data_IF_674101176064
#
_entry.id   IF_674101176064
#
_cell.length_a   1.000
_cell.length_b   1.000
_cell.length_c   1.000
_cell.angle_alpha   90.00
_cell.angle_beta   90.00
_cell.angle_gamma   90.00
#
_symmetry.space_group_name_H-M   'P 1'
#
loop_
_entity.id
_entity.type
_entity.pdbx_description
1 polymer ?
#
# COMPACT_ATOMS: atom_id res chain seq x y z
N UNK A 1 31.00 3.20 -14.79
CA UNK A 1 29.92 2.96 -13.65
C UNK A 1 28.31 2.70 -14.70
N UNK A 2 27.89 1.76 -14.71
CA UNK A 2 26.43 1.12 -16.04
C UNK A 2 25.68 2.18 -15.29
N UNK A 3 25.11 3.07 -16.24
CA UNK A 3 24.17 3.98 -16.33
C UNK A 3 22.76 3.00 -16.09
N UNK A 4 21.86 3.21 -14.90
CA UNK A 4 20.47 2.85 -14.78
C UNK A 4 19.77 3.61 -15.67
N UNK A 5 18.69 2.98 -16.65
CA UNK A 5 17.92 4.46 -17.28
C UNK A 5 16.14 3.70 -16.92
N UNK A 6 15.53 4.69 -16.62
CA UNK A 6 13.63 4.60 -16.55
C UNK A 6 13.12 5.79 -17.19
N UNK A 7 11.92 4.84 -17.56
CA UNK A 7 10.78 6.10 -18.53
C UNK A 7 10.44 6.63 -16.91
N UNK A 8 9.95 6.00 -15.43
CA UNK A 8 9.57 6.54 -14.46
C UNK A 8 10.41 5.95 -13.35
N UNK A 9 10.78 6.68 -12.50
CA UNK A 9 11.17 6.65 -11.03
C UNK A 9 9.92 6.87 -10.13
N UNK A 10 9.97 6.04 -9.31
CA UNK A 10 8.48 5.96 -8.03
C UNK A 10 9.47 5.88 -6.95
N UNK A 11 9.24 7.00 -5.90
CA UNK A 11 10.11 7.15 -4.75
C UNK A 11 8.94 6.82 -3.82
N UNK A 12 9.33 6.02 -3.06
CA UNK A 12 8.74 5.11 -2.15
C UNK A 12 7.68 3.96 -2.47
N UNK A 13 8.06 3.19 -1.92
CA UNK A 13 7.18 1.90 -1.95
C UNK A 13 5.69 0.82 -1.62
N UNK A 14 5.17 2.20 -0.86
CA UNK A 14 4.32 2.31 -0.10
C UNK A 14 2.67 1.86 -0.86
N UNK A 15 1.75 2.02 -0.38
CA UNK A 15 0.57 1.50 -1.07
C UNK A 15 0.19 1.68 -2.53
N UNK A 16 0.74 3.12 -3.16
CA UNK A 16 0.43 3.72 -3.76
C UNK A 16 1.59 3.26 -4.85
N UNK A 17 2.63 4.04 -4.43
CA UNK A 17 4.00 3.49 -5.39
C UNK A 17 3.85 1.91 -5.49
N UNK A 18 3.02 0.88 -5.26
CA UNK A 18 3.15 -0.56 -5.40
C UNK A 18 2.42 -0.47 -6.38
N UNK A 19 0.75 0.06 -6.31
CA UNK A 19 0.28 0.32 -7.75
C UNK A 19 0.72 0.48 -8.72
N UNK A 20 1.02 2.03 -8.90
CA UNK A 20 1.33 2.94 -9.92
C UNK A 20 2.50 1.76 -10.17
N UNK A 21 3.85 1.06 -9.49
CA UNK A 21 4.97 0.28 -10.32
C UNK A 21 4.25 -0.89 -10.79
N UNK A 22 3.31 -1.62 -10.17
CA UNK A 22 2.52 -2.79 -11.26
C UNK A 22 1.81 -2.01 -12.49
N UNK A 23 1.09 -1.04 -11.89
CA UNK A 23 0.37 -0.82 -13.53
C UNK A 23 1.49 -0.31 -14.66
N UNK A 24 2.31 0.52 -14.11
CA UNK A 24 3.04 0.95 -15.08
C UNK A 24 4.26 0.14 -16.06
N UNK A 25 4.63 -1.08 -15.32
CA UNK A 25 4.87 -1.87 -15.62
C UNK A 25 4.63 -3.18 -16.65
N UNK A 26 2.79 -2.84 -16.24
CA UNK A 26 1.97 -4.03 -17.02
C UNK A 26 2.62 -3.50 -18.76
N UNK A 27 3.12 -2.48 -19.47
CA UNK A 27 3.37 -2.34 -20.29
C UNK A 27 4.72 -3.03 -20.89
N UNK A 28 5.57 -3.99 -20.77
CA UNK A 28 7.25 -4.63 -21.12
C UNK A 28 7.94 -3.12 -22.22
N UNK A 29 7.63 -2.13 -22.50
CA UNK A 29 7.75 -1.24 -23.18
C UNK A 29 8.78 0.04 -22.17
N UNK A 30 8.08 -0.27 -20.84
CA UNK A 30 7.86 1.16 -19.64
C UNK A 30 8.83 0.27 -19.21
N UNK A 31 10.19 1.00 -18.85
CA UNK A 31 10.90 0.57 -17.69
C UNK A 31 10.38 1.78 -16.51
N UNK A 32 9.99 0.96 -15.40
CA UNK A 32 10.13 1.49 -14.26
C UNK A 32 11.05 1.33 -13.03
N UNK A 33 11.84 2.11 -12.40
CA UNK A 33 12.94 1.90 -11.05
C UNK A 33 11.77 2.60 -9.89
N UNK A 34 11.75 1.60 -9.01
CA UNK A 34 11.14 1.40 -7.42
C UNK A 34 11.73 1.76 -6.52
N UNK A 35 12.12 2.98 -5.86
CA UNK A 35 12.78 3.31 -4.87
C UNK A 35 12.10 3.25 -3.42
N UNK A 36 12.63 2.29 -2.56
CA UNK A 36 12.09 1.85 -0.98
C UNK A 36 12.91 2.29 -0.23
N UNK A 37 13.12 3.02 0.92
CA UNK A 37 13.87 3.32 1.74
C UNK A 37 14.15 2.17 2.73
N UNK A 38 12.47 1.73 3.20
CA UNK A 38 12.53 0.16 4.33
C UNK A 38 13.54 -0.75 3.42
N UNK A 39 13.37 -1.66 4.63
CA UNK A 39 13.72 -3.31 4.01
C UNK A 39 12.40 -3.89 3.31
N UNK A 40 12.83 -5.44 2.61
CA UNK A 40 11.68 -6.35 2.28
C UNK A 40 10.88 -6.57 3.48
N UNK A 41 9.32 -6.68 3.65
CA UNK A 41 8.80 -7.14 4.35
C UNK A 41 8.67 -8.56 4.38
N UNK A 42 9.06 -9.49 5.10
CA UNK A 42 8.91 -11.10 5.08
C UNK A 42 9.01 -11.68 6.64
N UNK A 43 8.19 -13.03 6.41
CA UNK A 43 7.55 -13.89 7.67
C UNK A 43 6.74 -13.07 8.34
N UNK A 44 5.96 -14.56 9.69
CA UNK A 44 5.37 -14.33 10.16
C UNK A 44 4.69 -13.01 10.51
N UNK A 45 5.65 -11.67 11.01
CA UNK A 45 5.17 -10.80 10.99
C UNK A 45 4.36 -9.69 10.28
N UNK A 46 4.36 -10.27 8.38
CA UNK A 46 3.70 -9.77 7.24
C UNK A 46 2.53 -10.60 7.02
N UNK A 47 2.87 -11.86 7.36
CA UNK A 47 1.88 -12.62 7.19
C UNK A 47 0.51 -12.72 8.06
N UNK A 48 0.92 -12.98 9.51
CA UNK A 48 -0.21 -12.64 9.95
C UNK A 48 -0.47 -11.66 10.56
N UNK A 49 -2.03 -11.29 10.34
CA UNK A 49 -2.59 -9.99 10.42
C UNK A 49 -2.01 -9.45 12.29
N UNK A 50 -2.34 -10.35 13.03
CA UNK A 50 -1.92 -10.14 14.72
C UNK A 50 -0.41 -9.78 15.17
N UNK A 51 0.15 -10.37 14.10
CA UNK A 51 1.85 -9.76 14.27
C UNK A 51 2.24 -8.69 13.55
N UNK A 52 1.50 -8.20 12.89
CA UNK A 52 1.83 -6.72 12.00
C UNK A 52 2.23 -5.39 12.82
N UNK A 53 1.38 -5.61 14.20
CA UNK A 53 1.76 -4.39 15.34
C UNK A 53 3.57 -4.74 15.90
N UNK A 54 4.28 -6.18 15.51
CA UNK A 54 5.15 -6.19 16.06
C UNK A 54 6.54 -5.21 15.09
N UNK A 55 5.61 -4.74 13.95
CA UNK A 55 6.44 -3.43 13.26
C UNK A 55 6.49 -1.90 13.85
N UNK A 56 5.73 -1.92 14.52
CA UNK A 56 5.38 -1.00 15.27
C UNK A 56 6.11 -0.72 16.69
N UNK A 57 6.51 0.45 16.93
CA UNK A 57 6.74 1.54 17.94
C UNK A 57 8.40 0.48 18.41
N UNK A 58 9.98 1.10 17.70
CA UNK A 58 11.07 0.61 17.99
C UNK A 58 11.74 -0.38 17.12
N UNK A 59 10.52 -0.58 15.87
CA UNK A 59 11.29 -1.48 14.52
C UNK A 59 11.41 -0.97 13.87
N UNK A 60 12.81 -1.52 13.01
CA UNK A 60 13.18 -0.45 12.13
C UNK A 60 12.33 0.04 10.66
N UNK A 61 11.25 -1.00 10.60
CA UNK A 61 9.80 -0.94 9.84
C UNK A 61 9.35 0.45 10.11
N UNK A 62 9.60 1.13 11.10
CA UNK A 62 9.04 1.94 11.54
C UNK A 62 9.62 2.95 11.50
N UNK A 63 8.99 4.56 10.59
CA UNK A 63 9.41 5.86 10.80
C UNK A 63 9.48 6.78 12.05
N UNK A 64 8.47 5.88 12.94
CA UNK A 64 8.22 6.86 14.36
C UNK A 64 8.12 8.36 14.45
N UNK A 65 8.13 9.06 13.55
CA UNK A 65 7.59 10.54 13.44
C UNK A 65 7.27 10.62 14.39
N UNK A 66 8.24 11.74 15.45
CA UNK A 66 7.65 12.19 16.99
C UNK A 66 7.34 13.98 16.14
N UNK A 67 6.12 14.18 16.97
CA UNK A 67 5.34 14.96 16.80
C UNK A 67 6.33 16.19 17.56
N UNK A 68 6.32 17.83 17.64
CA UNK A 68 6.75 18.97 18.28
C UNK A 68 5.60 18.66 19.31
N UNK A 69 5.65 19.63 20.31
CA UNK A 69 5.04 19.65 21.64
C UNK A 69 3.60 20.04 21.27
N UNK A 70 2.64 19.73 21.96
CA UNK A 70 1.09 20.24 21.45
C UNK A 70 0.61 20.93 22.45
N UNK A 71 0.93 22.19 22.92
CA UNK A 71 0.12 23.04 23.66
C UNK A 71 -1.56 22.64 23.82
N UNK A 72 -2.43 21.91 22.78
CA UNK A 72 -3.60 21.34 22.72
C UNK A 72 -3.71 19.85 23.67
N UNK A 73 -2.53 19.66 23.98
CA UNK A 73 -2.10 18.36 24.54
C UNK A 73 -1.22 18.28 26.00
N UNK A 74 -1.57 19.47 26.43
CA UNK A 74 -0.76 19.38 27.29
C UNK A 74 0.83 19.32 27.39
N UNK A 75 1.04 19.99 26.30
CA UNK A 75 2.78 19.95 25.48
C UNK A 75 3.11 18.56 25.46
N UNK A 76 1.77 17.53 25.33
CA UNK A 76 2.65 15.77 24.74
C UNK A 76 3.10 16.50 23.44
N UNK A 77 3.89 14.93 22.97
CA UNK A 77 4.46 14.60 22.10
C UNK A 77 3.79 13.54 21.38
N UNK A 78 3.10 13.36 20.12
CA UNK A 78 2.56 12.29 19.81
C UNK A 78 3.47 11.23 18.64
N UNK A 79 3.30 10.37 19.07
CA UNK A 79 4.17 9.79 17.73
C UNK A 79 3.30 8.96 16.53
N UNK A 80 3.40 9.38 15.73
CA UNK A 80 2.82 8.72 14.60
C UNK A 80 3.41 7.99 13.24
N UNK A 81 3.33 6.63 13.41
CA UNK A 81 3.76 5.53 12.58
C UNK A 81 3.52 5.47 10.87
N UNK A 82 4.92 5.15 10.53
CA UNK A 82 4.93 5.32 9.24
C UNK A 82 5.55 4.22 9.06
N UNK A 83 5.22 3.03 7.78
CA UNK A 83 5.99 1.94 7.26
C UNK A 83 7.00 2.41 6.32
N UNK A 84 8.17 2.29 7.16
CA UNK A 84 9.57 2.08 6.10
C UNK A 84 10.10 0.58 6.13
N UNK A 85 9.14 0.35 4.89
CA UNK A 85 9.55 -1.25 4.10
C UNK A 85 8.38 -1.22 2.97
N UNK A 86 9.21 -2.26 2.27
CA UNK A 86 8.43 -2.21 0.94
C UNK A 86 6.67 -3.04 1.15
N UNK A 87 5.74 -2.34 0.74
CA UNK A 87 4.28 -2.15 0.91
C UNK A 87 4.01 -1.33 1.90
N UNK A 88 5.03 -0.06 2.48
CA UNK A 88 5.18 0.98 3.51
C UNK A 88 3.76 0.35 4.57
N UNK A 89 2.91 1.65 4.84
CA UNK A 89 1.97 2.04 5.87
C UNK A 89 0.68 0.31 5.95
N UNK A 90 0.60 0.14 4.60
CA UNK A 90 -0.15 -1.16 4.10
C UNK A 90 0.30 -2.63 5.03
N UNK A 91 1.67 -2.71 4.93
CA UNK A 91 2.73 -4.15 5.64
C UNK A 91 2.28 -3.75 7.66
N UNK A 92 1.93 -2.59 7.75
CA UNK A 92 1.54 -2.47 9.60
C UNK A 92 0.50 -1.94 9.45
N UNK A 93 -0.36 -1.69 8.47
CA UNK A 93 -1.73 -1.31 9.24
C UNK A 93 -2.64 -2.57 10.06
N UNK A 94 -3.58 -1.99 10.68
CA UNK A 94 -4.62 -2.69 11.44
C UNK A 94 -5.69 -3.70 10.23
N UNK A 95 -5.28 -3.74 9.06
CA UNK A 95 -6.12 -4.53 8.03
C UNK A 95 -7.67 -4.31 7.35
N UNK A 96 -7.63 -2.85 8.32
CA UNK A 96 -9.88 -2.35 8.05
C UNK A 96 -9.62 -1.84 6.84
N UNK A 97 -10.74 -2.04 6.21
CA UNK A 97 -10.71 -1.34 4.85
C UNK A 97 -11.82 -0.11 5.05
N UNK A 98 -11.59 1.11 4.36
CA UNK A 98 -12.89 1.75 4.49
C UNK A 98 -12.77 2.93 2.88
N UNK A 99 -13.83 2.93 2.50
CA UNK A 99 -13.87 3.77 1.25
C UNK A 99 -13.97 5.30 1.46
N UNK A 100 -14.72 6.02 2.09
CA UNK A 100 -14.91 7.33 2.69
C UNK A 100 -16.45 7.22 2.34
N UNK A 101 -17.21 8.45 2.80
CA UNK A 101 -18.02 8.82 1.97
C UNK A 101 -17.93 9.63 0.71
N UNK A 102 -19.43 9.60 -0.18
CA UNK A 102 -19.26 10.42 -1.34
C UNK A 102 -18.62 11.81 -1.22
N UNK A 103 -19.16 12.69 -0.24
CA UNK A 103 -19.08 13.82 0.54
C UNK A 103 -17.65 14.31 0.28
N UNK A 104 -16.89 13.12 1.31
CA UNK A 104 -15.27 14.02 1.04
C UNK A 104 -14.86 13.87 -0.33
N UNK A 105 -14.86 12.87 -1.01
CA UNK A 105 -14.55 13.65 -2.63
C UNK A 105 -15.16 14.10 -3.96
N UNK A 106 -15.99 14.57 -2.97
CA UNK A 106 -17.12 15.83 -3.26
C UNK A 106 -16.66 17.19 -2.89
N UNK A 107 -16.73 17.35 -1.68
CA UNK A 107 -15.60 18.55 -0.96
C UNK A 107 -13.74 18.58 -1.93
N UNK A 108 -13.14 17.51 -1.76
CA UNK A 108 -12.06 17.43 -2.72
C UNK A 108 -12.38 18.40 -3.96
N UNK A 109 -12.98 17.73 -4.77
CA UNK A 109 -13.20 18.15 -6.12
C UNK A 109 -13.47 20.40 -5.88
N UNK A 110 -14.31 20.44 -5.00
CA UNK A 110 -14.52 21.28 -4.84
C UNK A 110 -12.83 22.31 -4.35
N UNK A 111 -12.17 21.84 -3.87
CA UNK A 111 -11.22 22.30 -3.14
C UNK A 111 -10.08 22.18 -4.50
N UNK A 112 -10.21 21.97 -5.52
CA UNK A 112 -9.22 22.50 -6.70
C UNK A 112 -8.88 20.69 -6.91
N UNK A 113 -9.06 19.63 -6.13
CA UNK A 113 -8.19 18.40 -6.48
C UNK A 113 -9.14 17.85 -7.23
N UNK A 114 -8.48 17.60 -8.61
CA UNK A 114 -8.60 16.84 -9.40
C UNK A 114 -8.77 15.52 -9.37
N UNK A 115 -10.20 15.37 -8.67
CA UNK A 115 -11.16 14.07 -9.14
C UNK A 115 -11.80 13.71 -10.45
N UNK A 116 -10.87 12.76 -11.00
CA UNK A 116 -11.82 12.49 -12.28
C UNK A 116 -12.98 12.26 -12.35
N UNK A 117 -13.97 13.11 -12.82
CA UNK A 117 -15.44 13.46 -12.73
C UNK A 117 -16.00 12.80 -11.74
N UNK A 118 -16.97 13.37 -10.75
CA UNK A 118 -17.45 12.82 -9.64
C UNK A 118 -18.22 11.90 -9.60
N UNK A 119 -18.63 11.26 -10.94
CA UNK A 119 -19.48 9.82 -10.97
C UNK A 119 -18.68 8.69 -10.97
N UNK A 120 -17.09 8.95 -11.53
CA UNK A 120 -15.62 8.33 -11.83
C UNK A 120 -14.92 7.98 -11.14
N UNK A 121 -15.04 8.48 -9.64
CA UNK A 121 -14.60 7.87 -8.12
C UNK A 121 -15.25 7.10 -7.55
N UNK A 122 -16.54 6.97 -8.06
CA UNK A 122 -17.29 5.21 -7.71
C UNK A 122 -16.70 4.04 -8.38
N UNK A 123 -16.25 4.00 -9.49
CA UNK A 123 -15.24 3.44 -10.77
C UNK A 123 -14.08 3.12 -10.56
N UNK A 124 -13.10 4.17 -9.82
CA UNK A 124 -11.86 3.57 -9.02
C UNK A 124 -11.67 2.30 -8.29
N UNK A 125 -12.53 2.74 -7.71
CA UNK A 125 -12.38 1.76 -6.26
C UNK A 125 -13.09 0.46 -6.43
N UNK A 126 -13.73 0.31 -7.44
CA UNK A 126 -14.72 -1.17 -8.22
C UNK A 126 -13.18 -1.68 -8.99
N UNK A 127 -12.29 -0.91 -9.88
CA UNK A 127 -11.50 -1.68 -10.70
C UNK A 127 -9.97 -2.41 -9.66
N UNK A 128 -9.72 -2.04 -8.61
CA UNK A 128 -8.53 -2.29 -7.30
C UNK A 128 -9.60 -3.44 -6.64
N UNK A 129 -10.50 -3.32 -6.12
CA UNK A 129 -10.76 -4.53 -5.31
C UNK A 129 -11.34 -5.70 -5.92
N UNK A 130 -10.93 -6.95 -5.23
CA UNK A 130 -11.60 -8.18 -5.29
C UNK A 130 -12.05 -8.39 -4.40
N UNK A 131 -13.40 -8.63 -4.13
CA UNK A 131 -14.88 -9.36 -3.44
C UNK A 131 -14.70 -10.75 -3.60
N UNK A 132 -14.24 -11.32 -2.47
CA UNK A 132 -15.09 -12.44 -2.01
C UNK A 132 -16.63 -12.33 -1.19
N UNK A 133 -17.93 -12.18 -1.59
CA UNK A 133 -18.76 -12.34 -1.26
C UNK A 133 -19.86 -11.40 -2.05
N UNK A 134 -21.18 -12.10 -1.72
CA UNK A 134 -22.05 -10.82 -2.72
C UNK A 134 -22.67 -9.90 -2.03
N UNK A 135 -21.68 -8.77 -2.72
CA UNK A 135 -22.68 -7.31 -3.11
C UNK A 135 -22.18 -6.45 -3.92
N UNK A 136 -21.42 -6.54 -4.49
CA UNK A 136 -21.03 -5.91 -5.92
C UNK A 136 -19.74 -6.45 -6.63
N UNK A 137 -20.14 -7.09 -7.82
CA UNK A 137 -18.75 -8.29 -8.37
C UNK A 137 -17.98 -7.56 -9.46
N UNK A 138 -16.75 -8.09 -8.90
CA UNK A 138 -15.15 -8.43 -9.59
C UNK A 138 -15.24 -9.27 -8.80
N UNK A 139 -14.25 -10.30 -9.28
CA UNK A 139 -13.68 -11.74 -8.13
C UNK A 139 -12.04 -11.45 -8.83
N UNK A 140 -11.76 -10.68 -9.46
CA UNK A 140 -9.72 -9.91 -10.10
C UNK A 140 -9.20 -8.68 -9.43
N UNK A 141 -9.35 -8.42 -8.50
CA UNK A 141 -8.68 -6.81 -7.83
C UNK A 141 -7.65 -7.61 -7.16
N UNK A 142 -6.59 -6.46 -7.06
CA UNK A 142 -5.35 -7.14 -6.66
C UNK A 142 -5.38 -7.19 -5.39
N UNK A 143 -6.07 -5.98 -4.51
CA UNK A 143 -6.40 -6.22 -2.90
C UNK A 143 -7.62 -6.87 -3.07
N UNK A 144 -7.12 -8.14 -2.37
CA UNK A 144 -8.06 -9.20 -1.54
C UNK A 144 -8.71 -8.24 -0.58
N UNK A 145 -10.72 -8.13 -0.44
CA UNK A 145 -11.37 -7.82 0.49
C UNK A 145 -12.15 -9.73 0.87
N UNK A 146 -11.13 -9.87 2.11
CA UNK A 146 -12.38 -11.29 2.67
C UNK A 146 -13.21 -10.61 3.49
N UNK A 147 -14.85 -10.51 2.95
CA UNK A 147 -15.66 -11.03 4.12
C UNK A 147 -15.46 -12.30 5.47
N UNK A 148 -15.86 -11.86 6.53
CA UNK A 148 -16.13 -13.16 7.46
C UNK A 148 -17.02 -14.35 6.51
N UNK A 149 -16.36 -15.10 5.57
CA UNK A 149 -16.69 -16.89 5.54
C UNK A 149 -16.06 -17.24 4.46
N UNK A 150 -15.62 -18.54 6.07
CA UNK A 150 -14.67 -19.55 5.37
C UNK A 150 -14.73 -20.07 3.69
N UNK A 151 -14.48 -19.48 2.43
CA UNK A 151 -13.98 -20.23 1.26
C UNK A 151 -12.66 -20.25 1.13
N UNK A 152 -12.05 -21.42 1.43
CA UNK A 152 -10.51 -21.68 1.17
C UNK A 152 -10.49 -21.58 -0.28
N UNK A 153 -10.04 -20.57 -1.32
CA UNK A 153 -9.64 -20.89 -2.47
C UNK A 153 -8.58 -21.75 -2.89
N UNK A 154 -8.83 -22.72 -3.63
CA UNK A 154 -7.36 -23.76 -3.85
C UNK A 154 -6.26 -22.90 -4.82
N UNK A 155 -6.34 -21.96 -5.31
CA UNK A 155 -5.47 -21.42 -6.81
C UNK A 155 -4.69 -20.67 -5.96
N UNK A 156 -4.14 -20.30 -4.77
CA UNK A 156 -3.00 -19.37 -3.98
C UNK A 156 -1.90 -20.07 -4.11
N UNK A 157 -2.05 -21.64 -4.48
CA UNK A 157 -0.55 -22.67 -4.49
C UNK A 157 -0.08 -22.34 -5.53
N UNK A 158 0.00 -21.63 -6.77
CA UNK A 158 0.48 -21.66 -7.92
C UNK A 158 1.46 -20.49 -8.80
N UNK A 159 1.44 -19.81 -7.68
CA UNK A 159 2.42 -18.32 -8.26
C UNK A 159 2.92 -17.88 -7.87
N UNK A 160 4.20 -18.10 -8.45
CA UNK A 160 5.77 -18.01 -8.22
C UNK A 160 5.65 -16.97 -8.81
N UNK A 161 6.37 -16.07 -8.06
CA UNK A 161 7.15 -14.23 -8.31
C UNK A 161 8.18 -14.54 -7.24
N UNK A 162 9.17 -13.86 -8.15
CA UNK A 162 10.28 -13.16 -7.64
C UNK A 162 10.75 -11.87 -7.40
N UNK A 163 11.21 -11.28 -6.10
CA UNK A 163 10.96 -10.10 -5.89
C UNK A 163 12.61 -10.05 -5.76
N UNK A 164 13.08 -8.70 -5.92
CA UNK A 164 14.90 -8.96 -5.65
C UNK A 164 14.80 -7.38 -5.02
N UNK A 165 15.98 -7.56 -4.02
CA UNK A 165 16.26 -6.41 -3.11
C UNK A 165 17.61 -5.95 -3.04
N UNK A 166 18.06 -4.85 -2.61
CA UNK A 166 19.44 -3.88 -3.23
C UNK A 166 19.78 -4.60 -2.31
N UNK A 167 20.52 -5.61 -1.53
CA UNK A 167 21.39 -6.62 -0.88
C UNK A 167 21.74 -7.75 -2.19
N UNK A 168 21.13 -8.23 -3.30
CA UNK A 168 21.68 -8.45 -4.75
C UNK A 168 21.89 -8.04 -5.69
N UNK A 169 22.40 -6.62 -5.52
CA UNK A 169 22.90 -5.69 -6.56
C UNK A 169 24.61 -4.95 -5.96
N UNK A 170 25.08 -6.19 -4.74
CA UNK A 170 26.33 -6.10 -4.12
C UNK A 170 27.16 -7.33 -4.43
N UNK A 171 27.19 -8.14 -5.14
CA UNK A 171 27.81 -9.44 -5.44
C UNK A 171 28.40 -9.12 -6.90
#
# INVERSE_FOLDING_TARGET
MDRIEADYIIVGGGSAGAVLAYRLSADPAIRVILLEAGTQAKGVKTIVPAAGSLYLRGSSADWQYMGEPDPTLDGRRICWSGGKLLGGSSTINGMVYFRGSRADYDHWSIRGAWVGHSRKSSLIFKNQNGLVGRLHRRTHGLVRLASRRRERCRRCRSAGVKAATNEELRR
#
